data_IF_260273553765
#
_entry.id   IF_260273553765
#
_cell.length_a   1.000
_cell.length_b   1.000
_cell.length_c   1.000
_cell.angle_alpha   90.00
_cell.angle_beta   90.00
_cell.angle_gamma   90.00
#
_symmetry.space_group_name_H-M   'P 1'
#
loop_
_entity.id
_entity.type
_entity.pdbx_description
1 polymer ?
#
# COMPACT_ATOMS: atom_id res chain seq x y z
N UNK A 1 10.59 48.06 47.00
CA UNK A 1 10.84 47.34 46.02
C UNK A 1 10.87 45.75 45.96
N UNK A 2 9.76 45.59 45.54
CA UNK A 2 9.16 44.36 45.40
C UNK A 2 8.86 43.85 44.28
N UNK A 3 8.69 44.65 42.77
CA UNK A 3 8.00 44.33 41.61
C UNK A 3 9.13 43.81 40.44
N UNK A 4 10.31 44.62 41.02
CA UNK A 4 11.21 43.98 39.89
C UNK A 4 11.80 42.14 40.29
N UNK A 5 11.64 41.52 40.93
CA UNK A 5 11.62 40.59 41.25
C UNK A 5 10.33 39.39 40.12
N UNK A 6 9.62 39.47 40.05
CA UNK A 6 8.73 38.75 39.26
C UNK A 6 8.78 39.27 37.70
N UNK A 7 9.24 40.61 37.12
CA UNK A 7 9.66 40.55 35.85
C UNK A 7 10.83 40.03 35.41
N UNK A 8 12.23 40.03 36.17
CA UNK A 8 12.78 39.24 36.00
C UNK A 8 12.95 37.61 35.47
N UNK A 9 12.08 37.37 36.36
CA UNK A 9 11.63 35.89 36.29
C UNK A 9 10.87 35.65 35.21
N UNK A 10 9.59 36.30 34.67
CA UNK A 10 9.30 35.79 33.26
C UNK A 10 10.03 36.00 32.07
N UNK A 11 10.91 37.05 32.06
CA UNK A 11 11.95 36.80 31.23
C UNK A 11 13.18 35.65 31.15
N UNK A 12 13.32 35.63 32.07
CA UNK A 12 14.45 34.16 32.00
C UNK A 12 13.81 33.37 31.79
N UNK A 13 12.20 32.72 31.96
CA UNK A 13 11.63 31.65 31.73
C UNK A 13 11.27 32.07 30.27
N UNK A 14 11.21 32.96 29.57
CA UNK A 14 11.32 33.02 28.07
C UNK A 14 12.22 32.90 27.33
N UNK A 15 13.58 33.02 27.89
CA UNK A 15 15.00 33.04 27.27
C UNK A 15 15.31 31.02 27.58
N UNK A 16 14.81 31.13 28.15
CA UNK A 16 15.04 29.36 28.51
C UNK A 16 14.19 28.61 27.28
N UNK A 17 13.06 28.97 27.03
CA UNK A 17 12.08 28.43 26.59
C UNK A 17 12.60 28.61 25.22
N UNK A 18 12.84 29.85 24.76
CA UNK A 18 13.49 30.45 23.35
C UNK A 18 14.29 29.42 23.16
N UNK A 19 15.93 29.29 24.00
CA UNK A 19 16.59 28.47 24.07
C UNK A 19 16.54 27.10 23.37
N UNK A 20 15.47 26.40 24.31
CA UNK A 20 15.22 25.14 24.26
C UNK A 20 14.15 24.79 23.07
N UNK A 21 13.00 25.63 22.49
CA UNK A 21 12.53 25.93 21.01
C UNK A 21 13.47 25.93 20.30
N UNK A 22 14.65 26.86 20.04
CA UNK A 22 15.78 27.25 18.75
C UNK A 22 16.62 25.69 18.84
N UNK A 23 16.74 24.80 19.87
CA UNK A 23 18.00 23.80 19.49
C UNK A 23 16.87 22.77 19.61
N UNK A 24 15.99 22.61 19.15
CA UNK A 24 15.45 21.35 17.98
C UNK A 24 15.41 20.30 18.86
N UNK A 25 15.78 20.04 20.59
CA UNK A 25 15.58 18.76 21.11
C UNK A 25 14.77 18.34 21.79
N UNK A 26 13.80 19.13 21.20
CA UNK A 26 11.95 17.99 21.41
C UNK A 26 11.50 18.49 20.48
N UNK A 27 12.01 18.53 19.15
CA UNK A 27 11.45 17.81 17.79
C UNK A 27 10.84 16.45 17.87
N UNK A 28 9.58 16.52 17.66
CA UNK A 28 9.40 15.44 17.56
C UNK A 28 9.79 13.88 16.68
N UNK A 29 10.19 13.34 16.64
CA UNK A 29 10.92 11.80 15.56
C UNK A 29 9.96 12.31 14.25
N UNK A 30 10.12 11.98 13.46
CA UNK A 30 10.05 12.46 12.13
C UNK A 30 8.65 11.68 11.62
N UNK A 31 7.58 12.63 11.59
CA UNK A 31 6.34 12.27 11.01
C UNK A 31 6.35 12.05 9.29
N UNK A 32 6.61 10.52 9.09
CA UNK A 32 7.00 9.86 7.72
C UNK A 32 5.78 10.20 6.79
N UNK A 33 4.35 10.80 7.23
CA UNK A 33 3.35 10.43 6.30
C UNK A 33 3.13 11.84 5.51
N UNK A 34 4.30 12.41 5.48
CA UNK A 34 4.61 13.66 4.63
C UNK A 34 6.00 14.02 4.03
N UNK A 35 6.06 12.99 3.20
CA UNK A 35 7.65 12.66 3.41
C UNK A 35 8.06 14.57 2.11
N UNK A 36 8.88 14.78 2.73
CA UNK A 36 9.88 15.89 2.08
C UNK A 36 10.46 15.19 1.15
N UNK A 37 11.05 15.96 -0.09
CA UNK A 37 11.22 15.18 -1.24
C UNK A 37 12.77 14.06 -0.72
N UNK A 38 12.62 13.07 -0.86
CA UNK A 38 13.49 12.36 -0.89
C UNK A 38 14.53 12.20 -1.95
N UNK A 39 15.63 12.31 -1.58
CA UNK A 39 16.55 12.29 -2.56
C UNK A 39 16.75 11.27 -3.27
N UNK A 40 17.04 10.49 -4.39
CA UNK A 40 17.16 9.45 -5.13
C UNK A 40 18.48 9.23 -4.52
N UNK A 41 18.80 7.82 -3.90
CA UNK A 41 19.71 7.47 -3.43
C UNK A 41 19.76 7.17 -2.42
N UNK A 42 19.05 8.03 -1.09
CA UNK A 42 19.06 7.85 0.25
C UNK A 42 18.46 6.54 0.59
N UNK A 43 18.73 5.26 0.27
CA UNK A 43 18.00 4.30 1.01
C UNK A 43 18.87 3.96 2.14
N UNK A 44 18.25 4.86 2.75
CA UNK A 44 18.63 5.07 4.21
C UNK A 44 18.46 3.49 5.15
N UNK A 45 19.79 3.46 6.49
CA UNK A 45 18.97 2.27 7.10
C UNK A 45 17.54 2.12 7.54
N UNK A 46 17.70 0.89 7.51
CA UNK A 46 16.23 0.18 7.56
C UNK A 46 15.89 0.50 9.03
N UNK A 47 16.75 0.43 9.81
CA UNK A 47 16.42 -0.10 11.25
C UNK A 47 16.09 -1.74 11.74
N UNK A 48 16.37 -2.30 10.84
CA UNK A 48 15.83 -3.99 10.52
C UNK A 48 17.25 -4.40 11.25
N UNK A 49 16.81 -5.68 12.17
CA UNK A 49 17.75 -7.01 12.51
C UNK A 49 18.28 -7.58 11.21
N UNK A 50 19.49 -8.29 10.93
CA UNK A 50 19.60 -9.01 10.08
C UNK A 50 18.78 -10.44 9.50
N UNK A 51 18.75 -10.46 10.97
CA UNK A 51 17.82 -12.07 11.02
C UNK A 51 15.88 -11.51 9.87
N UNK A 52 15.68 -10.22 10.30
CA UNK A 52 14.14 -9.53 9.75
C UNK A 52 14.68 -9.85 8.58
N UNK A 53 16.02 -9.12 7.86
CA UNK A 53 16.19 -8.62 6.31
C UNK A 53 16.33 -10.09 5.56
N UNK A 54 16.93 -11.28 6.23
CA UNK A 54 17.19 -12.48 5.80
C UNK A 54 15.92 -13.56 5.61
N UNK A 55 14.91 -12.68 6.67
CA UNK A 55 13.32 -13.66 6.61
C UNK A 55 12.57 -12.60 5.33
N UNK A 56 13.01 -11.43 4.70
CA UNK A 56 12.37 -10.95 3.93
C UNK A 56 12.79 -10.78 2.73
N UNK A 57 14.23 -11.54 2.84
CA UNK A 57 14.90 -12.17 1.43
C UNK A 57 14.23 -13.36 1.11
N UNK A 58 14.13 -14.03 1.96
CA UNK A 58 13.32 -15.61 1.91
C UNK A 58 12.15 -15.61 1.25
N UNK A 59 11.55 -14.57 1.77
CA UNK A 59 9.83 -14.59 1.50
C UNK A 59 10.10 -14.02 -0.07
N UNK A 60 11.10 -13.01 -0.48
CA UNK A 60 11.05 -12.26 -1.86
C UNK A 60 11.60 -13.86 -2.63
N UNK A 61 12.44 -14.48 -2.26
CA UNK A 61 12.55 -15.70 -3.09
C UNK A 61 11.60 -16.66 -3.33
N UNK A 62 10.88 -16.75 -2.69
CA UNK A 62 9.54 -17.72 -2.28
C UNK A 62 7.86 -16.93 -3.14
N UNK A 63 8.34 -15.77 -2.95
CA UNK A 63 7.17 -14.96 -4.32
C UNK A 63 7.86 -15.30 -5.67
N UNK A 64 9.07 -14.75 -5.97
CA UNK A 64 10.04 -15.05 -6.84
C UNK A 64 9.62 -16.49 -8.16
N UNK A 65 9.39 -17.82 -7.03
CA UNK A 65 9.75 -18.94 -6.99
C UNK A 65 8.16 -19.71 -7.67
N UNK A 66 7.03 -18.97 -6.92
CA UNK A 66 5.99 -18.85 -7.34
C UNK A 66 5.44 -17.78 -8.66
N UNK A 67 5.93 -16.92 -8.73
CA UNK A 67 6.29 -16.25 -9.80
C UNK A 67 6.34 -16.93 -10.96
N UNK A 68 7.62 -17.90 -10.97
CA UNK A 68 8.21 -18.67 -11.97
C UNK A 68 7.11 -19.50 -12.36
N UNK A 69 6.50 -20.10 -11.55
CA UNK A 69 5.15 -21.28 -11.34
C UNK A 69 4.10 -20.84 -12.11
N UNK A 70 3.46 -19.84 -11.87
CA UNK A 70 2.47 -18.92 -12.54
C UNK A 70 2.48 -19.01 -14.03
N UNK A 71 3.91 -18.35 -14.54
CA UNK A 71 4.41 -18.34 -15.56
C UNK A 71 4.23 -19.74 -16.42
N UNK A 72 4.48 -20.42 -15.96
CA UNK A 72 4.94 -21.97 -16.23
C UNK A 72 3.53 -22.14 -16.52
N UNK A 73 2.81 -22.42 -15.69
CA UNK A 73 1.01 -22.35 -16.02
C UNK A 73 0.16 -21.19 -16.92
N UNK A 74 1.14 -20.12 -17.51
CA UNK A 74 0.24 -19.32 -18.32
C UNK A 74 -0.87 -18.81 -17.28
N UNK A 75 -0.67 -18.17 -16.42
CA UNK A 75 -1.71 -17.38 -15.37
C UNK A 75 -0.85 -15.75 -14.86
N UNK A 76 0.68 -15.70 -15.23
CA UNK A 76 0.54 -14.53 -15.61
C UNK A 76 1.02 -14.68 -17.06
N UNK A 77 0.15 -12.94 -17.80
CA UNK A 77 0.87 -12.33 -18.89
C UNK A 77 1.82 -11.21 -18.63
N UNK A 78 2.76 -10.64 -19.35
CA UNK A 78 3.47 -9.76 -19.63
C UNK A 78 3.12 -8.59 -18.89
N UNK A 79 4.29 -8.52 -17.46
CA UNK A 79 4.45 -7.52 -16.68
C UNK A 79 4.37 -5.97 -17.39
N UNK A 80 3.80 -5.01 -16.67
CA UNK A 80 3.97 -3.58 -16.88
C UNK A 80 5.22 -3.34 -16.07
N UNK A 81 5.74 -3.75 -15.30
CA UNK A 81 6.83 -2.93 -14.38
C UNK A 81 8.09 -4.03 -13.92
N UNK A 82 8.95 -3.78 -13.57
CA UNK A 82 10.32 -4.04 -13.47
C UNK A 82 10.12 -4.95 -11.92
N UNK A 83 10.61 -6.34 -12.03
CA UNK A 83 10.60 -6.70 -10.58
C UNK A 83 9.56 -7.98 -10.75
N UNK A 84 9.35 -8.45 -9.55
CA UNK A 84 8.38 -9.61 -9.17
C UNK A 84 6.77 -8.39 -8.41
N UNK A 85 5.76 -8.53 -8.74
CA UNK A 85 4.47 -8.19 -8.40
C UNK A 85 3.77 -8.70 -7.26
N UNK A 86 4.03 -8.98 -5.87
CA UNK A 86 3.79 -9.47 -5.10
C UNK A 86 2.32 -9.58 -5.27
N UNK A 87 1.03 -8.95 -5.07
CA UNK A 87 0.24 -8.64 -5.27
C UNK A 87 -0.57 -9.50 -6.05
N UNK A 88 0.17 -9.84 -7.48
CA UNK A 88 -0.20 -10.71 -8.40
C UNK A 88 -0.24 -12.19 -8.24
N UNK A 89 1.51 -12.59 -7.78
CA UNK A 89 1.43 -13.77 -7.04
C UNK A 89 0.59 -13.93 -6.09
N UNK A 90 0.23 -13.10 -5.20
CA UNK A 90 -0.52 -13.75 -3.63
C UNK A 90 -2.27 -14.15 -4.56
N UNK A 91 -2.67 -13.18 -5.58
CA UNK A 91 -3.65 -13.43 -5.88
C UNK A 91 -4.55 -14.14 -6.95
N UNK A 92 -3.28 -14.90 -7.74
CA UNK A 92 -2.95 -16.31 -8.67
C UNK A 92 -2.44 -15.94 -9.88
N UNK A 93 -2.11 -14.79 -10.30
CA UNK A 93 -1.62 -13.96 -11.50
C UNK A 93 -2.05 -12.86 -12.01
N UNK A 94 -2.15 -12.94 -13.18
CA UNK A 94 -2.67 -11.25 -14.13
C UNK A 94 -1.94 -11.06 -14.88
N UNK A 95 -2.79 -10.10 -15.54
CA UNK A 95 -1.51 -9.33 -16.82
C UNK A 95 -1.53 -7.71 -16.39
N UNK A 96 -0.77 -7.64 -15.65
CA UNK A 96 -0.59 -5.66 -15.58
C UNK A 96 -0.40 -4.88 -16.90
N UNK A 97 0.14 -5.07 -17.94
CA UNK A 97 0.52 -4.73 -19.45
C UNK A 97 -0.83 -5.09 -20.00
N UNK A 98 -1.78 -5.76 -20.24
CA UNK A 98 -3.23 -6.18 -21.03
C UNK A 98 -3.71 -4.92 -20.03
N UNK A 99 -3.77 -5.04 -19.27
CA UNK A 99 -5.02 -4.35 -17.98
C UNK A 99 -4.66 -2.94 -18.35
N UNK A 100 -3.55 -2.46 -18.75
CA UNK A 100 -2.97 -0.69 -19.16
C UNK A 100 -3.18 -0.63 -20.59
N UNK A 101 -2.99 -2.02 -21.31
CA UNK A 101 -3.68 -1.30 -22.57
C UNK A 101 -5.21 -1.39 -22.55
N UNK A 102 -6.12 -2.04 -22.12
CA UNK A 102 -7.20 -2.07 -22.36
C UNK A 102 -7.66 -0.62 -21.40
N UNK A 103 -7.06 0.12 -20.72
CA UNK A 103 -7.48 0.78 -19.39
C UNK A 103 -8.35 0.41 -18.58
N UNK A 104 -8.45 -1.05 -17.74
CA UNK A 104 -9.27 -1.47 -17.13
C UNK A 104 -8.58 -1.16 -15.60
N UNK A 105 -7.53 -0.55 -15.98
CA UNK A 105 -6.53 -0.27 -13.94
C UNK A 105 -5.62 -0.92 -14.16
N UNK A 106 -4.79 -0.79 -12.81
CA UNK A 106 -3.89 -2.07 -12.78
C UNK A 106 -3.61 -1.91 -11.06
N UNK A 107 -3.47 -2.84 -10.98
CA UNK A 107 -3.56 -3.20 -9.21
C UNK A 107 -2.57 -2.40 -8.45
N UNK A 108 -2.63 -2.02 -6.73
CA UNK A 108 -2.30 -1.58 -6.06
C UNK A 108 -0.50 -1.22 -6.02
N UNK A 109 0.15 -2.33 -6.31
CA UNK A 109 1.63 -2.38 -6.90
C UNK A 109 2.33 -1.81 -7.66
N UNK A 110 1.88 -2.12 -8.94
CA UNK A 110 1.57 -1.96 -10.23
C UNK A 110 1.87 -0.28 -10.46
N UNK A 111 0.53 0.23 -9.96
CA UNK A 111 0.22 1.68 -9.65
C UNK A 111 1.36 2.19 -9.41
N UNK A 112 2.31 1.96 -7.75
CA UNK A 112 2.88 2.16 -7.46
C UNK A 112 4.04 2.45 -7.69
N UNK A 113 4.50 1.04 -8.84
CA UNK A 113 5.58 0.92 -9.24
C UNK A 113 6.05 1.85 -10.53
N UNK A 114 5.19 1.84 -11.07
CA UNK A 114 4.43 2.58 -12.51
C UNK A 114 5.34 4.16 -11.68
N UNK A 115 4.89 5.28 -10.67
CA UNK A 115 5.23 6.12 -9.97
C UNK A 115 5.96 6.62 -9.19
N UNK A 116 7.17 5.15 -9.28
CA UNK A 116 7.98 5.09 -8.69
C UNK A 116 9.46 5.31 -10.18
N UNK A 117 9.03 4.71 -11.66
CA UNK A 117 9.47 4.80 -12.36
C UNK A 117 10.11 3.44 -12.43
N UNK A 118 9.67 2.40 -11.96
CA UNK A 118 9.38 1.09 -12.24
C UNK A 118 9.08 0.18 -13.24
N UNK A 119 9.09 1.22 -14.54
CA UNK A 119 8.29 0.70 -15.80
C UNK A 119 8.94 -0.21 -16.40
N UNK A 120 8.39 -1.03 -17.19
CA UNK A 120 9.18 -1.93 -17.83
C UNK A 120 9.79 -1.55 -18.72
N UNK A 121 10.53 -2.25 -19.86
CA UNK A 121 11.33 -0.69 -20.59
C UNK A 121 10.17 -0.68 -22.53
N UNK A 122 8.92 -1.60 -22.40
CA UNK A 122 7.96 -1.26 -23.05
C UNK A 122 7.00 -0.50 -22.88
N UNK A 123 6.53 -0.48 -21.51
CA UNK A 123 5.73 0.75 -20.79
C UNK A 123 6.01 2.25 -21.06
N UNK A 124 7.47 2.05 -20.67
CA UNK A 124 8.17 3.91 -20.13
C UNK A 124 8.26 4.36 -21.56
N UNK A 125 8.30 3.46 -23.00
CA UNK A 125 8.24 4.54 -23.99
C UNK A 125 6.65 5.10 -24.24
N UNK A 126 5.51 5.11 -23.77
CA UNK A 126 4.61 5.79 -23.93
C UNK A 126 4.34 6.37 -22.41
N UNK A 127 4.95 5.62 -21.81
CA UNK A 127 4.68 6.37 -20.25
C UNK A 127 5.11 8.41 -20.20
N UNK A 128 3.97 8.93 -19.89
CA UNK A 128 3.85 10.29 -19.95
C UNK A 128 3.22 10.96 -19.18
N UNK A 129 3.61 12.09 -18.78
CA UNK A 129 2.17 12.65 -17.54
C UNK A 129 1.82 14.09 -18.42
N UNK A 130 0.13 14.17 -17.71
CA UNK A 130 -0.70 14.97 -18.50
C UNK A 130 -0.15 16.65 -17.62
N UNK A 131 -0.77 17.57 -17.80
CA UNK A 131 -0.38 18.87 -16.84
C UNK A 131 -1.09 19.20 -15.66
N UNK A 132 -1.43 17.94 -15.09
CA UNK A 132 -1.96 17.96 -13.73
C UNK A 132 -0.84 16.95 -12.80
N UNK A 133 -0.01 16.87 -13.89
CA UNK A 133 1.11 15.56 -13.28
C UNK A 133 0.52 14.06 -13.12
N UNK A 134 -0.19 13.51 -13.48
CA UNK A 134 -1.16 12.51 -13.41
C UNK A 134 -0.43 11.46 -14.59
N UNK A 135 0.34 10.47 -14.07
CA UNK A 135 0.78 9.03 -14.81
C UNK A 135 -0.08 8.95 -16.06
N UNK A 136 0.11 8.53 -17.15
CA UNK A 136 -0.22 8.50 -18.19
C UNK A 136 -0.31 7.57 -19.02
N UNK A 137 -0.25 6.89 -19.65
CA UNK A 137 -0.18 6.08 -20.32
C UNK A 137 -1.16 6.13 -21.82
N UNK A 138 -0.27 6.19 -22.87
CA UNK A 138 -0.42 6.48 -24.52
C UNK A 138 -1.32 7.30 -24.43
N UNK A 139 -1.44 8.54 -23.27
CA UNK A 139 -2.25 9.77 -23.39
C UNK A 139 -3.49 9.62 -22.41
N UNK A 140 -3.75 8.50 -21.64
CA UNK A 140 -4.75 8.14 -21.19
C UNK A 140 -4.43 7.66 -19.26
N UNK A 141 -4.88 8.80 -18.66
CA UNK A 141 -4.60 8.48 -17.05
C UNK A 141 -4.71 7.35 -16.53
N UNK A 142 -3.59 6.52 -16.12
CA UNK A 142 -3.29 5.65 -15.05
C UNK A 142 -4.18 5.44 -13.98
N UNK A 143 -4.74 4.18 -13.60
CA UNK A 143 -5.80 4.35 -12.65
C UNK A 143 -5.59 2.78 -11.95
N UNK A 144 -6.12 3.06 -10.39
CA UNK A 144 -6.26 1.68 -10.10
C UNK A 144 -7.35 1.32 -10.11
N UNK A 145 -7.25 -0.23 -9.96
CA UNK A 145 -8.67 -1.19 -10.41
C UNK A 145 -9.49 -0.55 -9.84
N UNK A 146 -10.69 -1.33 -10.19
CA UNK A 146 -12.12 -0.59 -8.99
C UNK A 146 -12.54 -1.88 -7.90
N UNK A 147 -12.96 -1.35 -6.90
CA UNK A 147 -13.04 -1.41 -5.58
C UNK A 147 -13.28 -3.02 -5.93
N UNK A 148 -14.34 -3.35 -6.63
CA UNK A 148 -15.08 -4.30 -6.97
C UNK A 148 -14.10 -5.68 -7.48
N UNK A 149 -13.52 -5.31 -8.44
CA UNK A 149 -11.60 -6.29 -9.17
C UNK A 149 -10.93 -6.10 -7.89
N UNK A 150 -10.57 -5.46 -7.07
CA UNK A 150 -9.54 -5.39 -5.74
C UNK A 150 -10.40 -6.04 -4.76
N UNK A 151 -11.52 -6.18 -4.74
CA UNK A 151 -12.00 -7.13 -3.65
C UNK A 151 -12.11 -8.66 -4.14
N UNK A 152 -12.45 -8.60 -5.43
CA UNK A 152 -12.09 -10.04 -5.81
C UNK A 152 -10.79 -10.99 -5.64
N UNK A 153 -9.44 -10.06 -5.76
CA UNK A 153 -8.29 -10.30 -5.53
C UNK A 153 -8.00 -10.36 -4.24
N UNK A 154 -8.35 -9.96 -3.49
CA UNK A 154 -8.28 -10.54 -2.41
C UNK A 154 -8.95 -11.69 -1.33
N UNK A 155 -10.44 -11.81 -2.22
CA UNK A 155 -11.03 -13.14 -1.74
C UNK A 155 -10.26 -14.50 -2.24
N UNK A 156 -9.94 -13.97 -3.70
CA UNK A 156 -9.02 -14.89 -4.67
C UNK A 156 -7.69 -15.12 -3.57
N UNK A 157 -6.84 -14.40 -2.96
CA UNK A 157 -6.08 -14.67 -2.18
C UNK A 157 -5.80 -15.44 -0.74
N UNK A 158 -7.07 -14.90 -0.02
CA UNK A 158 -7.56 -15.28 0.72
C UNK A 158 -8.14 -17.01 0.77
N UNK A 159 -8.49 -17.40 -0.73
CA UNK A 159 -8.33 -18.75 -0.95
C UNK A 159 -7.36 -19.61 -1.20
N UNK A 160 -6.02 -19.24 -1.73
CA UNK A 160 -5.06 -19.70 -1.84
C UNK A 160 -4.14 -19.67 -0.16
N UNK A 161 -4.05 -18.47 0.61
CA UNK A 161 -3.23 -18.24 0.81
C UNK A 161 -3.54 -19.20 2.33
N UNK A 162 -5.50 -18.73 2.46
CA UNK A 162 -5.84 -19.64 3.59
C UNK A 162 -5.65 -18.12 4.82
N UNK A 163 -5.98 -16.94 4.58
CA UNK A 163 -5.82 -15.86 5.39
C UNK A 163 -7.42 -15.16 5.41
N UNK A 164 -7.69 -14.39 6.70
CA UNK A 164 -9.00 -14.22 6.62
C UNK A 164 -8.78 -12.91 6.17
N UNK A 165 -9.11 -12.67 4.48
CA UNK A 165 -8.99 -11.15 3.93
C UNK A 165 -10.04 -10.79 3.79
N UNK A 166 -11.49 -11.19 3.79
CA UNK A 166 -12.29 -10.77 3.53
C UNK A 166 -13.24 -9.56 4.35
N UNK A 167 -13.31 -8.71 3.87
CA UNK A 167 -13.82 -7.16 4.79
C UNK A 167 -15.21 -7.76 5.03
N UNK A 168 -15.85 -7.57 6.60
CA UNK A 168 -16.97 -7.28 6.70
C UNK A 168 -17.26 -6.35 6.56
N UNK A 169 -17.78 -5.63 5.19
CA UNK A 169 -18.52 -4.49 5.19
C UNK A 169 -19.41 -4.04 5.93
N UNK A 170 -19.45 -3.43 6.96
CA UNK A 170 -20.65 -2.68 7.67
C UNK A 170 -20.92 -1.94 7.39
N UNK A 171 -21.51 -1.56 5.11
CA UNK A 171 -22.35 -1.41 4.95
C UNK A 171 -23.69 -0.42 5.58
N UNK A 172 -23.99 0.28 6.55
CA UNK A 172 -24.26 0.50 7.36
C UNK A 172 -26.05 0.14 7.21
N UNK A 173 -25.98 -1.07 6.42
CA UNK A 173 -27.36 -0.93 6.33
C UNK A 173 -27.48 -3.07 6.70
N UNK A 174 -27.82 -2.87 8.18
CA UNK A 174 -28.27 -4.35 9.13
C UNK A 174 -29.79 -4.07 8.53
N UNK A 175 -29.86 -5.04 6.97
CA UNK A 175 -30.96 -5.63 7.45
C UNK A 175 -30.99 -7.07 8.62
N UNK A 176 -32.28 -6.71 9.59
CA UNK A 176 -32.34 -7.57 10.23
C UNK A 176 -32.10 -9.26 10.19
N UNK A 177 -31.03 -9.87 10.45
CA UNK A 177 -31.27 -11.17 9.85
C UNK A 177 -32.80 -12.01 10.50
N UNK A 178 -33.24 -12.57 9.68
CA UNK A 178 -34.85 -12.81 9.62
C UNK A 178 -34.20 -14.11 10.71
N UNK A 179 -34.52 -14.43 11.75
CA UNK A 179 -34.56 -15.30 12.14
C UNK A 179 -35.48 -16.50 11.89
N UNK A 180 -34.57 -17.57 11.08
CA UNK A 180 -36.05 -18.99 11.02
C UNK A 180 -35.62 -19.66 12.25
N UNK A 181 -36.89 -19.42 12.87
CA UNK A 181 -37.12 -19.94 13.86
C UNK A 181 -37.29 -21.84 13.12
N UNK A 182 -37.13 -22.92 13.36
CA UNK A 182 -37.37 -23.73 12.97
C UNK A 182 -38.36 -24.56 14.28
N UNK A 183 -39.20 -24.66 14.34
CA UNK A 183 -39.90 -25.23 15.66
C UNK A 183 -40.43 -26.31 15.15
N UNK A 184 -40.68 -27.40 15.74
CA UNK A 184 -41.62 -28.97 15.99
C UNK A 184 -41.60 -29.81 14.62
N UNK A 185 -40.97 -30.79 15.21
CA UNK A 185 -41.27 -32.21 14.26
C UNK A 185 -41.43 -32.56 15.54
N UNK A 186 -42.81 -32.65 16.14
CA UNK A 186 -43.46 -33.79 16.94
C UNK A 186 -45.00 -33.96 16.06
N UNK A 187 -44.92 -35.72 15.92
CA UNK A 187 -46.18 -36.89 16.25
C UNK A 187 -46.67 -36.45 14.87
N UNK A 188 -47.38 -37.23 14.32
CA UNK A 188 -47.74 -38.67 13.84
C UNK A 188 -47.72 -39.42 12.96
N UNK A 189 -47.65 -40.26 12.55
CA UNK A 189 -48.26 -41.89 12.37
C UNK A 189 -47.56 -42.97 12.79
#
# INVERSE_FOLDING_TARGET
MRTSITITSGVALLLVGYFLGASQLLSPTSLFAQGAKAKPGDAGDTGLSDETKAKIKTAADALKAAWDALEAEGKLKESATKGVNAFTVLTGGGGTFDDLKSASGVDPETFAALYAGLASDKVAVDLSRDPEGKLTYKGRVIRLYPISAIRMSYARRADITGEELIPTVDDGTKKPAKKTDTEEEATEE
#
